data_IF_728525168938
#
_entry.id   IF_728525168938
#
_cell.length_a   1.000
_cell.length_b   1.000
_cell.length_c   1.000
_cell.angle_alpha   90.00
_cell.angle_beta   90.00
_cell.angle_gamma   90.00
#
_symmetry.space_group_name_H-M   'P 1'
#
loop_
_entity.id
_entity.type
_entity.pdbx_description
1 polymer ?
#
# COMPACT_ATOMS: atom_id res chain seq x y z
N UNK A 1 10.74 7.69 -1.89
CA UNK A 1 10.80 6.53 -1.30
C UNK A 1 9.77 5.52 -1.37
N UNK A 2 10.58 4.85 -2.02
CA UNK A 2 9.44 3.74 -2.25
C UNK A 2 9.37 2.41 -1.21
N UNK A 3 8.37 2.65 -1.16
CA UNK A 3 7.79 1.79 0.38
C UNK A 3 7.96 -0.01 -0.77
N UNK A 4 7.51 0.01 -1.67
CA UNK A 4 8.00 -1.42 -2.68
C UNK A 4 9.36 -1.60 -2.73
N UNK A 5 10.32 -0.92 -3.04
CA UNK A 5 11.73 -1.04 -3.42
C UNK A 5 12.48 -2.22 -3.32
N UNK A 6 12.25 -3.17 -1.81
CA UNK A 6 13.09 -4.00 -1.92
C UNK A 6 11.74 -5.42 -2.02
N UNK A 7 10.74 -5.31 -2.14
CA UNK A 7 9.73 -6.23 -3.19
C UNK A 7 9.40 -6.57 -4.47
N UNK A 8 10.05 -5.22 -4.81
CA UNK A 8 9.65 -4.65 -6.55
C UNK A 8 11.52 -5.36 -6.99
N UNK A 9 12.42 -5.27 -6.25
CA UNK A 9 13.50 -5.45 -6.05
C UNK A 9 14.03 -7.18 -6.52
N UNK A 10 12.73 -8.25 -5.64
CA UNK A 10 12.90 -9.22 -5.21
C UNK A 10 11.84 -10.04 -6.17
N UNK A 11 10.79 -8.82 -6.91
CA UNK A 11 10.21 -9.32 -8.21
C UNK A 11 10.35 -9.59 -9.37
N UNK A 12 11.43 -8.28 -9.96
CA UNK A 12 11.60 -8.11 -11.16
C UNK A 12 12.44 -9.18 -11.95
N UNK A 13 13.03 -9.73 -11.73
CA UNK A 13 13.79 -10.92 -11.92
C UNK A 13 12.65 -12.00 -13.06
N UNK A 14 11.15 -12.27 -12.62
CA UNK A 14 10.53 -12.85 -13.30
C UNK A 14 9.14 -12.36 -13.35
N UNK A 15 8.98 -10.85 -13.22
CA UNK A 15 7.99 -9.77 -13.77
C UNK A 15 8.62 -8.99 -13.91
N UNK A 16 7.76 -8.28 -15.28
CA UNK A 16 7.79 -6.63 -15.57
C UNK A 16 7.07 -5.82 -14.74
N UNK A 17 7.66 -5.44 -13.34
CA UNK A 17 6.71 -4.51 -12.72
C UNK A 17 6.19 -3.30 -13.71
N UNK A 18 5.40 -2.05 -13.58
CA UNK A 18 5.16 -0.97 -13.90
C UNK A 18 4.15 -0.40 -12.72
N UNK A 19 3.95 0.80 -12.28
CA UNK A 19 3.42 1.78 -11.71
C UNK A 19 3.19 3.02 -11.82
N UNK A 20 2.74 3.74 -11.15
CA UNK A 20 2.53 5.16 -11.23
C UNK A 20 2.29 6.11 -10.13
N UNK A 21 2.93 6.93 -9.94
CA UNK A 21 3.41 7.70 -8.67
C UNK A 21 1.97 8.94 -8.85
N UNK A 22 1.80 8.80 -7.67
CA UNK A 22 0.53 9.37 -7.12
C UNK A 22 0.93 11.21 -6.97
N UNK A 23 0.05 11.94 -7.17
CA UNK A 23 0.57 13.52 -7.34
C UNK A 23 1.38 13.63 -5.76
N UNK A 24 2.21 14.38 -5.89
CA UNK A 24 3.38 14.74 -4.70
C UNK A 24 4.17 13.65 -4.23
N UNK A 25 4.13 12.53 -4.93
CA UNK A 25 5.27 11.44 -4.78
C UNK A 25 6.10 11.00 -6.32
N UNK A 26 7.45 10.60 -5.86
CA UNK A 26 8.35 10.64 -6.39
C UNK A 26 8.77 11.54 -7.40
N UNK A 27 8.61 11.70 -9.08
CA UNK A 27 8.44 13.00 -10.03
C UNK A 27 7.67 13.18 -9.97
N UNK A 28 6.80 12.85 -9.66
CA UNK A 28 5.05 13.39 -10.11
C UNK A 28 4.45 14.68 -9.26
N UNK A 29 4.71 15.80 -9.42
CA UNK A 29 4.06 17.10 -9.16
C UNK A 29 3.13 16.87 -8.14
N UNK A 30 3.38 17.63 -7.06
CA UNK A 30 1.84 18.03 -5.90
C UNK A 30 1.34 18.69 -7.16
N UNK A 31 -0.24 18.26 -6.25
CA UNK A 31 -1.39 18.96 -6.63
C UNK A 31 -2.20 19.00 -5.53
N UNK A 32 -3.04 20.18 -5.25
CA UNK A 32 -4.01 20.33 -4.12
C UNK A 32 -4.90 20.06 -4.63
N UNK A 33 -5.61 19.06 -5.46
CA UNK A 33 -6.43 18.56 -5.42
C UNK A 33 -6.74 17.39 -4.77
N UNK A 34 -8.05 17.16 -4.14
CA UNK A 34 -8.36 15.53 -3.23
C UNK A 34 -7.54 14.63 -4.67
N UNK A 35 -7.00 13.59 -3.85
CA UNK A 35 -6.78 12.16 -4.48
C UNK A 35 -8.10 11.94 -4.52
N UNK A 36 -8.40 11.26 -5.93
CA UNK A 36 -9.92 10.22 -6.32
C UNK A 36 -8.73 9.11 -6.30
N UNK A 37 -9.45 8.29 -5.77
CA UNK A 37 -9.06 6.61 -5.92
C UNK A 37 -9.36 6.06 -7.33
N UNK A 38 -10.62 6.74 -8.00
CA UNK A 38 -11.12 6.01 -9.20
C UNK A 38 -10.28 6.88 -10.35
N UNK A 39 -9.91 7.97 -10.39
CA UNK A 39 -9.03 8.31 -11.20
C UNK A 39 -7.52 7.82 -10.87
N UNK A 40 -7.22 7.36 -9.97
CA UNK A 40 -5.70 6.69 -9.75
C UNK A 40 -5.73 4.94 -10.20
N UNK A 41 -7.13 4.47 -10.15
CA UNK A 41 -7.22 3.37 -10.68
C UNK A 41 -7.77 3.49 -12.18
N UNK A 42 -7.72 4.75 -12.86
CA UNK A 42 -7.98 4.71 -14.55
C UNK A 42 -6.99 4.52 -14.99
N UNK A 43 -5.62 5.32 -14.18
CA UNK A 43 -4.32 5.92 -14.54
C UNK A 43 -3.73 4.38 -14.14
N UNK A 44 -3.16 3.70 -13.46
CA UNK A 44 -2.77 2.19 -13.65
C UNK A 44 -3.17 1.63 -14.54
N UNK A 45 -4.58 1.37 -15.05
CA UNK A 45 -5.32 0.34 -16.21
C UNK A 45 -4.68 0.68 -17.28
N UNK A 46 -4.83 2.34 -17.64
CA UNK A 46 -4.34 3.10 -18.54
C UNK A 46 -3.08 2.93 -18.74
N UNK A 47 -1.78 2.98 -18.21
CA UNK A 47 -0.49 2.80 -18.13
C UNK A 47 -0.22 1.40 -18.54
N UNK A 48 -0.80 0.45 -17.76
CA UNK A 48 -0.79 -0.87 -18.09
C UNK A 48 -1.05 -1.42 -20.07
N UNK A 49 -2.36 -0.36 -20.43
CA UNK A 49 -2.80 -0.58 -21.48
C UNK A 49 -1.30 -0.01 -22.87
N UNK A 50 -1.59 1.28 -22.53
CA UNK A 50 -0.32 1.86 -23.29
C UNK A 50 1.03 1.06 -23.40
N UNK A 51 1.47 0.47 -22.55
CA UNK A 51 2.46 -0.15 -22.26
C UNK A 51 2.63 -1.87 -22.93
N UNK A 52 1.14 -2.00 -23.39
CA UNK A 52 0.58 -3.17 -24.19
C UNK A 52 0.42 -4.13 -23.61
N UNK A 53 0.23 -4.32 -22.14
CA UNK A 53 -0.27 -5.15 -20.97
C UNK A 53 -2.16 -5.44 -21.03
N UNK A 54 -2.78 -6.39 -21.65
CA UNK A 54 -3.98 -6.06 -21.90
C UNK A 54 -4.77 -6.91 -20.60
N UNK A 55 -3.54 -8.11 -19.63
CA UNK A 55 -4.33 -8.80 -18.56
C UNK A 55 -3.15 -8.50 -17.66
N UNK A 56 -3.38 -8.19 -16.84
CA UNK A 56 -2.13 -8.32 -15.32
C UNK A 56 -2.63 -8.41 -13.83
N UNK A 57 -2.06 -8.99 -12.81
CA UNK A 57 -2.14 -9.27 -12.17
C UNK A 57 -2.00 -7.43 -11.36
N UNK A 58 -2.47 -7.32 -10.17
CA UNK A 58 -2.48 -5.61 -9.81
C UNK A 58 -1.68 -6.16 -7.93
N UNK A 59 -1.04 -5.32 -7.76
CA UNK A 59 -0.40 -5.22 -6.38
C UNK A 59 -0.53 -4.01 -5.69
N UNK A 60 -1.34 -3.92 -4.56
CA UNK A 60 -1.64 -2.46 -3.98
C UNK A 60 -1.23 -2.69 -2.49
N UNK A 61 -0.72 -1.63 -1.70
CA UNK A 61 -0.15 -1.60 -0.62
C UNK A 61 -0.95 -0.52 0.31
N UNK A 62 -1.33 -0.43 1.31
CA UNK A 62 -2.22 0.59 2.37
C UNK A 62 -3.34 0.84 1.44
N UNK A 63 -3.03 2.30 1.50
CA UNK A 63 -4.20 2.87 0.70
C UNK A 63 -3.96 2.61 -1.17
N UNK A 64 -3.09 2.01 -1.53
CA UNK A 64 -2.86 1.21 -2.86
C UNK A 64 -3.77 0.01 -3.06
N UNK A 65 -4.36 -0.07 -2.05
CA UNK A 65 -5.11 -1.71 -1.84
C UNK A 65 -6.33 -1.32 -2.63
N UNK A 66 -7.08 -0.12 -1.75
CA UNK A 66 -8.10 0.36 -2.47
C UNK A 66 -8.19 0.92 -3.63
N UNK A 67 -7.21 1.50 -4.48
CA UNK A 67 -6.64 1.73 -5.76
C UNK A 67 -6.72 0.40 -6.89
N UNK A 68 -6.23 -0.72 -6.14
CA UNK A 68 -6.19 -2.10 -6.72
C UNK A 68 -7.74 -2.71 -7.04
N UNK A 69 -8.33 -2.52 -5.83
CA UNK A 69 -9.84 -3.07 -5.75
C UNK A 69 -10.55 -2.84 -6.38
N UNK A 70 -10.27 -0.97 -6.77
CA UNK A 70 -11.33 -0.12 -7.92
C UNK A 70 -10.77 -0.43 -9.13
N UNK A 71 -9.15 -0.71 -9.13
CA UNK A 71 -9.51 -1.25 -10.71
C UNK A 71 -9.93 -2.26 -11.07
N UNK A 72 -9.67 -3.62 -10.32
CA UNK A 72 -10.04 -4.54 -10.68
C UNK A 72 -12.02 -4.52 -11.07
N UNK A 73 -12.64 -3.79 -9.88
CA UNK A 73 -13.83 -4.23 -9.58
C UNK A 73 -14.41 -3.26 -11.38
N UNK A 74 -13.44 -1.96 -11.87
CA UNK A 74 -13.91 -1.47 -12.91
C UNK A 74 -13.30 -1.91 -14.54
N UNK A 75 -12.46 -3.00 -14.48
CA UNK A 75 -11.68 -3.66 -15.15
C UNK A 75 -11.54 -4.87 -14.85
N UNK A 76 -12.37 -5.49 -14.96
CA UNK A 76 -12.66 -7.72 -14.25
C UNK A 76 -11.62 -8.31 -15.46
N UNK A 77 -12.33 -7.56 -16.77
CA UNK A 77 -11.50 -8.05 -18.22
C UNK A 77 -9.96 -8.35 -18.45
N UNK A 78 -9.61 -7.01 -17.50
CA UNK A 78 -7.94 -6.80 -17.52
C UNK A 78 -7.43 -7.27 -16.48
N UNK A 79 -7.80 -6.98 -15.01
CA UNK A 79 -7.37 -7.32 -14.06
C UNK A 79 -7.68 -8.96 -13.69
N UNK A 80 -6.26 -9.44 -13.68
CA UNK A 80 -5.97 -11.07 -13.50
C UNK A 80 -5.68 -11.62 -11.96
N UNK A 81 -5.43 -10.75 -11.25
CA UNK A 81 -5.43 -11.28 -9.37
C UNK A 81 -5.13 -10.22 -8.72
N UNK A 82 -5.38 -9.84 -7.48
CA UNK A 82 -4.95 -9.38 -6.98
C UNK A 82 -4.04 -9.43 -5.63
N UNK A 83 -2.99 -8.57 -5.16
CA UNK A 83 -2.13 -8.80 -3.91
C UNK A 83 -2.13 -7.42 -2.97
N UNK A 84 -3.05 -8.13 -2.04
CA UNK A 84 -3.34 -6.93 -0.99
C UNK A 84 -2.25 -6.82 0.14
N UNK A 85 -1.31 -5.81 0.20
CA UNK A 85 -0.82 -5.62 1.61
C UNK A 85 -0.79 -5.07 2.38
N UNK A 86 -1.27 -4.79 3.60
CA UNK A 86 -1.69 -3.78 4.79
C UNK A 86 -2.81 -3.23 4.52
N UNK A 87 -3.85 -3.64 3.71
CA UNK A 87 -4.94 -2.76 3.10
C UNK A 87 -6.38 -3.01 4.50
N UNK A 88 -6.97 -2.00 3.48
CA UNK A 88 -8.45 -1.90 4.45
C UNK A 88 -9.52 -2.06 3.45
N UNK A 89 -11.10 -2.26 4.42
CA UNK A 89 -12.12 -2.36 3.21
C UNK A 89 -12.82 -0.37 3.20
N UNK A 90 -12.53 0.25 4.34
CA UNK A 90 -12.77 1.37 4.65
C UNK A 90 -12.07 1.86 6.06
N UNK A 91 -11.88 3.04 6.05
CA UNK A 91 -11.29 4.01 6.92
C UNK A 91 -11.50 3.48 8.29
N UNK A 92 -11.08 3.07 9.28
CA UNK A 92 -11.32 3.22 10.89
C UNK A 92 -11.08 3.95 11.42
N UNK A 93 -11.22 3.72 12.46
CA UNK A 93 -10.80 5.25 13.29
C UNK A 93 -8.99 5.33 13.62
N UNK A 94 -8.63 4.32 14.26
CA UNK A 94 -7.17 4.36 13.54
C UNK A 94 -6.07 5.31 12.33
N UNK A 95 -6.99 4.65 11.24
CA UNK A 95 -6.50 5.17 9.69
C UNK A 95 -6.41 6.84 9.32
N UNK A 96 -8.13 6.96 10.44
CA UNK A 96 -8.79 8.77 10.27
C UNK A 96 -7.73 9.16 11.43
N UNK A 97 -7.56 8.78 12.74
CA UNK A 97 -6.60 9.79 13.39
C UNK A 97 -5.09 9.20 13.20
N UNK A 98 -4.42 8.90 12.29
CA UNK A 98 -3.13 8.70 11.61
C UNK A 98 -3.09 9.83 10.56
N UNK A 99 -3.84 9.30 10.07
CA UNK A 99 -4.22 10.48 8.53
C UNK A 99 -4.11 12.05 9.27
N UNK A 100 -5.22 12.35 9.63
CA UNK A 100 -5.49 13.25 9.95
C UNK A 100 -4.44 13.85 10.85
N UNK A 101 -3.50 13.70 11.45
CA UNK A 101 -2.42 13.79 12.39
C UNK A 101 -1.15 14.00 11.21
N UNK A 102 -0.94 13.09 10.50
CA UNK A 102 0.14 13.11 9.62
C UNK A 102 -0.03 14.76 8.21
N UNK A 103 -1.19 14.59 8.35
CA UNK A 103 -1.79 15.98 7.69
C UNK A 103 -1.54 17.61 8.25
N UNK A 104 -1.87 17.32 9.29
CA UNK A 104 -1.91 18.74 10.05
C UNK A 104 -0.12 18.83 10.20
N UNK A 105 0.74 17.93 10.59
CA UNK A 105 2.35 18.05 10.78
C UNK A 105 2.64 18.57 9.79
N UNK A 106 2.17 17.75 8.75
CA UNK A 106 2.92 18.24 7.42
C UNK A 106 2.28 19.65 6.79
N UNK A 107 1.44 20.15 7.13
CA UNK A 107 0.86 21.63 6.82
C UNK A 107 1.57 22.36 7.72
N UNK A 108 1.95 21.88 8.72
CA UNK A 108 2.65 22.73 9.85
C UNK A 108 3.61 23.00 9.36
N UNK A 109 4.67 22.28 8.45
CA UNK A 109 6.03 21.65 8.52
C UNK A 109 6.58 21.21 9.72
N UNK A 110 5.93 20.52 10.67
CA UNK A 110 6.63 19.65 11.85
C UNK A 110 7.19 18.53 11.69
N UNK A 111 8.60 18.46 10.62
CA UNK A 111 8.61 17.38 9.94
C UNK A 111 9.28 16.44 10.86
N UNK A 112 9.76 16.94 11.52
CA UNK A 112 10.31 15.77 12.95
C UNK A 112 9.43 15.46 13.89
N UNK A 113 8.22 16.13 14.36
CA UNK A 113 7.30 15.41 15.13
C UNK A 113 6.21 14.17 13.57
N UNK A 114 6.30 14.42 12.77
CA UNK A 114 5.87 13.53 11.93
C UNK A 114 7.06 12.23 11.41
N UNK A 115 8.45 12.66 11.34
CA UNK A 115 9.53 11.70 11.50
C UNK A 115 8.76 10.29 12.94
N UNK A 116 9.14 11.46 14.04
CA UNK A 116 8.71 10.36 15.16
C UNK A 116 7.56 9.59 14.92
N UNK A 117 6.39 10.43 14.50
CA UNK A 117 4.83 9.46 14.15
C UNK A 117 5.18 8.35 13.19
N UNK A 118 6.01 8.64 12.12
CA UNK A 118 6.55 7.32 11.13
C UNK A 118 7.22 6.67 11.42
N UNK A 119 8.21 6.85 12.77
CA UNK A 119 8.86 5.52 13.31
C UNK A 119 7.95 4.26 13.79
N UNK A 120 6.71 4.47 14.31
CA UNK A 120 5.67 3.68 14.52
C UNK A 120 5.11 2.81 13.37
N UNK A 121 5.55 3.01 12.43
CA UNK A 121 5.17 2.33 11.28
C UNK A 121 6.13 1.08 11.51
N UNK A 122 7.40 0.77 12.14
CA UNK A 122 7.97 0.21 12.45
C UNK A 122 7.19 -0.92 13.04
N UNK A 123 7.53 -2.59 12.59
CA UNK A 123 7.46 -3.14 14.14
C UNK A 123 7.88 -3.17 15.40
N UNK A 124 7.68 -3.59 16.36
CA UNK A 124 8.35 -3.89 17.49
C UNK A 124 9.27 -4.66 18.05
N UNK A 125 9.42 -5.17 17.08
CA UNK A 125 10.52 -5.72 17.16
C UNK A 125 12.09 -5.04 16.28
N UNK A 126 11.85 -4.60 15.28
CA UNK A 126 12.61 -3.47 14.58
C UNK A 126 12.93 -2.45 15.70
N UNK A 127 11.91 -1.41 16.54
CA UNK A 127 12.25 -0.57 16.93
C UNK A 127 12.93 -0.61 18.69
N UNK A 128 12.85 -1.95 18.70
CA UNK A 128 13.42 -2.89 20.16
C UNK A 128 14.82 -2.94 19.25
N UNK A 129 15.53 -3.42 18.62
CA UNK A 129 16.90 -3.50 18.38
C UNK A 129 17.54 -2.25 17.34
N UNK A 130 16.52 -1.04 17.35
CA UNK A 130 17.16 0.42 17.08
C UNK A 130 17.79 0.89 18.12
N UNK A 131 19.38 1.09 17.90
CA UNK A 131 20.16 0.90 18.95
C UNK A 131 20.42 2.84 18.54
N UNK A 132 20.02 3.65 17.53
CA UNK A 132 20.31 5.34 17.44
C UNK A 132 18.63 5.59 16.96
N UNK A 133 17.92 5.31 17.72
CA UNK A 133 16.30 6.13 17.23
C UNK A 133 16.48 7.74 16.90
N UNK A 134 17.47 8.95 17.54
CA UNK A 134 17.09 9.54 16.98
C UNK A 134 18.01 10.41 15.29
N UNK A 135 19.21 9.26 15.27
CA UNK A 135 19.68 9.55 14.19
C UNK A 135 18.52 9.30 12.69
N UNK A 136 18.02 8.07 12.86
CA UNK A 136 17.03 7.73 12.24
C UNK A 136 15.93 9.11 11.96
N UNK A 137 15.38 9.44 12.99
CA UNK A 137 14.03 10.26 13.40
C UNK A 137 15.16 11.73 12.54
N UNK A 138 16.06 11.71 12.75
CA UNK A 138 17.21 13.28 11.76
C UNK A 138 16.87 12.98 10.12
N UNK A 139 17.45 11.73 10.00
CA UNK A 139 17.29 10.96 8.54
C UNK A 139 15.99 11.18 8.27
N UNK A 140 14.93 10.72 8.33
CA UNK A 140 13.46 10.71 8.26
C UNK A 140 12.97 11.93 8.20
N UNK A 141 13.60 12.56 8.69
CA UNK A 141 13.20 14.52 8.66
C UNK A 141 13.99 14.79 7.77
N UNK A 142 15.15 14.55 6.79
CA UNK A 142 15.00 15.38 6.02
C UNK A 142 14.73 14.84 4.48
N UNK A 143 14.45 13.30 4.76
CA UNK A 143 13.64 12.99 3.52
C UNK A 143 12.21 13.58 3.29
N UNK A 144 11.42 14.01 4.78
CA UNK A 144 10.16 14.61 4.32
C UNK A 144 9.87 15.61 4.36
N UNK A 145 10.72 16.67 4.22
CA UNK A 145 10.89 18.15 4.35
C UNK A 145 11.79 18.46 2.67
N UNK A 146 10.89 19.03 1.94
CA UNK A 146 9.35 19.39 1.95
C UNK A 146 8.06 18.35 1.53
N UNK A 147 8.97 17.02 1.30
CA UNK A 147 7.86 16.05 0.49
C UNK A 147 6.24 15.82 1.17
N UNK A 148 6.82 15.51 2.37
CA UNK A 148 5.45 15.38 3.00
C UNK A 148 4.26 16.29 2.84
N UNK A 149 4.29 17.43 2.46
CA UNK A 149 3.58 18.24 2.16
C UNK A 149 2.29 17.92 0.87
N UNK A 150 3.27 17.10 -0.27
CA UNK A 150 2.55 16.43 -1.24
C UNK A 150 2.06 15.49 -0.98
N UNK A 151 2.31 14.90 0.20
CA UNK A 151 1.40 13.50 0.57
C UNK A 151 -0.09 13.94 1.21
N UNK A 152 -0.15 15.00 1.74
CA UNK A 152 -0.87 15.43 2.30
C UNK A 152 -2.65 15.18 1.55
N UNK A 153 -2.94 15.19 0.46
CA UNK A 153 -4.16 14.62 -0.25
C UNK A 153 -3.96 13.11 -0.31
N UNK A 154 -3.10 12.77 -0.35
CA UNK A 154 -3.24 10.87 0.11
C UNK A 154 -3.54 10.34 1.51
N UNK A 155 -2.79 11.22 2.55
CA UNK A 155 -3.35 11.10 3.83
C UNK A 155 -5.04 11.49 3.93
N UNK A 156 -5.07 12.16 3.34
CA UNK A 156 -6.99 13.14 3.46
C UNK A 156 -7.66 11.51 2.60
N UNK A 157 -7.17 10.87 1.78
CA UNK A 157 -7.57 9.82 0.70
C UNK A 157 -8.01 8.71 1.94
N UNK A 158 -6.77 8.62 2.32
CA UNK A 158 -6.65 7.18 3.58
C UNK A 158 -7.90 7.66 4.43
N UNK A 159 -8.10 8.82 5.30
CA UNK A 159 -9.04 9.00 5.70
C UNK A 159 -10.84 8.90 5.23
N UNK A 160 -10.25 8.63 3.97
CA UNK A 160 -12.23 8.95 3.65
C UNK A 160 -12.29 7.40 2.97
N UNK A 161 -11.68 6.51 2.38
CA UNK A 161 -11.56 5.73 1.82
C UNK A 161 -12.61 4.33 2.26
N UNK A 162 -13.46 4.51 1.56
CA UNK A 162 -14.35 3.00 1.76
C UNK A 162 -14.54 2.42 -0.08
N UNK A 163 -13.99 0.85 0.09
CA UNK A 163 -13.98 0.74 -1.28
C UNK A 163 -15.39 -1.34 -0.71
N UNK A 164 -15.57 -0.75 1.08
CA UNK A 164 -16.46 -2.04 1.47
C UNK A 164 -17.31 -2.73 -0.04
N UNK A 165 -18.42 -1.45 -0.77
CA UNK A 165 -19.52 -1.67 -2.05
C UNK A 165 -18.83 -2.63 -3.13
N UNK A 166 -17.59 -2.48 -3.51
CA UNK A 166 -16.91 -3.33 -4.62
C UNK A 166 -16.12 -4.60 -4.51
N UNK A 167 -16.07 -4.97 -3.00
CA UNK A 167 -15.74 -6.30 -2.47
C UNK A 167 -16.15 -7.19 -2.71
N UNK A 168 -17.16 -7.50 -2.74
CA UNK A 168 -18.29 -8.72 -3.29
C UNK A 168 -18.29 -8.98 -4.77
N UNK A 169 -17.50 -7.67 -5.22
CA UNK A 169 -17.91 -7.68 -6.76
C UNK A 169 -16.44 -8.11 -7.46
N UNK A 170 -15.47 -9.02 -6.40
CA UNK A 170 -14.48 -8.88 -7.12
C UNK A 170 -14.21 -10.11 -7.04
N UNK A 171 -13.88 -10.67 -8.25
CA UNK A 171 -14.15 -12.58 -8.56
C UNK A 171 -12.87 -12.81 -9.31
N UNK A 172 -11.83 -11.98 -9.59
CA UNK A 172 -10.15 -12.46 -9.38
C UNK A 172 -10.18 -13.04 -8.32
N UNK A 173 -8.73 -14.15 -7.86
CA UNK A 173 -8.55 -15.05 -7.07
C UNK A 173 -7.64 -13.80 -6.33
N UNK A 174 -7.74 -13.85 -4.80
CA UNK A 174 -6.74 -12.76 -4.41
C UNK A 174 -5.92 -12.98 -3.14
N UNK A 175 -4.45 -12.35 -3.50
CA UNK A 175 -3.84 -12.71 -2.26
C UNK A 175 -3.69 -11.45 -1.12
N UNK A 176 -4.13 -11.77 0.17
CA UNK A 176 -4.39 -10.73 1.30
C UNK A 176 -3.01 -11.00 2.44
N UNK A 177 -2.22 -10.19 2.55
CA UNK A 177 -1.07 -10.34 3.42
C UNK A 177 -1.57 -9.61 4.51
N UNK A 178 -1.44 -9.82 5.50
CA UNK A 178 -1.48 -9.13 6.70
C UNK A 178 -0.23 -8.92 7.66
N UNK A 179 -0.10 -7.44 7.97
CA UNK A 179 1.20 -6.87 8.87
C UNK A 179 0.64 -7.53 10.23
N UNK A 180 1.15 -8.57 10.99
CA UNK A 180 0.51 -8.50 12.45
C UNK A 180 0.85 -8.08 13.55
N UNK A 181 1.82 -6.85 13.49
CA UNK A 181 2.44 -5.91 14.35
C UNK A 181 1.71 -4.34 13.42
N UNK A 182 1.21 -4.69 12.60
CA UNK A 182 1.20 -3.17 12.08
C UNK A 182 -0.14 -2.07 12.90
N UNK A 183 0.40 -0.74 12.77
CA UNK A 183 0.10 0.33 14.36
C UNK A 183 -0.40 1.61 13.05
N UNK A 184 -0.17 1.21 11.68
CA UNK A 184 -0.92 2.77 10.76
C UNK A 184 -2.28 2.10 10.44
N UNK A 185 -2.29 0.74 9.85
CA UNK A 185 -3.32 0.17 9.43
C UNK A 185 -3.45 -1.30 10.33
N UNK A 186 -4.59 -1.44 11.19
CA UNK A 186 -4.71 -2.33 11.88
C UNK A 186 -4.69 -3.92 11.23
N UNK A 187 -4.06 -4.92 12.02
CA UNK A 187 -4.17 -6.03 11.08
C UNK A 187 -5.64 -6.92 11.33
N UNK A 188 -6.67 -6.35 11.85
CA UNK A 188 -8.00 -6.72 11.90
C UNK A 188 -8.94 -6.32 10.65
N UNK A 189 -8.58 -4.66 10.51
CA UNK A 189 -9.20 -4.12 9.35
C UNK A 189 -8.44 -4.80 7.56
N UNK A 190 -7.44 -5.01 7.77
CA UNK A 190 -6.32 -6.12 6.81
C UNK A 190 -7.43 -7.91 6.48
N UNK A 191 -7.83 -8.30 7.74
CA UNK A 191 -8.70 -9.35 7.98
C UNK A 191 -10.09 -9.01 7.57
N UNK A 192 -10.78 -7.95 7.82
CA UNK A 192 -11.73 -8.03 7.49
C UNK A 192 -12.15 -7.38 5.81
N UNK A 193 -10.80 -6.91 5.46
CA UNK A 193 -10.71 -6.84 4.11
C UNK A 193 -11.10 -8.54 3.41
N UNK A 194 -9.99 -8.96 3.88
CA UNK A 194 -10.08 -10.42 3.02
C UNK A 194 -11.57 -11.43 3.30
N UNK A 195 -12.67 -11.31 4.61
CA UNK A 195 -13.14 -11.35 4.92
C UNK A 195 -14.79 -11.32 3.90
N UNK A 196 -14.47 -10.14 3.24
CA UNK A 196 -15.42 -9.12 2.18
C UNK A 196 -14.99 -9.78 1.13
N UNK A 197 -14.28 -10.54 0.79
CA UNK A 197 -13.57 -10.93 -0.57
C UNK A 197 -13.95 -12.49 -0.88
N UNK A 198 -14.70 -12.60 -2.27
CA UNK A 198 -15.41 -13.65 -2.55
C UNK A 198 -14.12 -14.67 -2.95
N UNK A 199 -12.83 -14.67 -3.42
CA UNK A 199 -12.21 -15.74 -3.44
C UNK A 199 -10.88 -15.10 -2.91
N UNK A 200 -10.52 -14.95 -1.94
CA UNK A 200 -9.21 -14.34 -0.85
C UNK A 200 -8.75 -15.85 -0.46
N UNK A 201 -7.15 -15.30 -0.69
CA UNK A 201 -5.95 -16.60 0.35
C UNK A 201 -5.25 -14.91 1.00
N UNK A 202 -5.68 -15.88 2.58
CA UNK A 202 -4.47 -14.72 3.53
C UNK A 202 -3.05 -15.56 3.89
N UNK A 203 -2.28 -14.72 4.01
CA UNK A 203 -0.68 -14.87 4.35
C UNK A 203 -0.62 -13.98 5.65
N UNK A 204 0.01 -14.60 6.86
CA UNK A 204 -0.40 -13.51 7.91
C UNK A 204 1.42 -13.73 8.09
N UNK A 205 2.17 -12.15 8.32
CA UNK A 205 3.30 -11.53 8.58
C UNK A 205 3.43 -11.66 9.98
N UNK A 206 3.45 -12.23 11.34
CA UNK A 206 2.54 -12.15 12.30
C UNK A 206 3.91 -11.11 13.04
N UNK A 207 4.74 -10.81 12.92
CA UNK A 207 6.46 -10.11 13.41
C UNK A 207 5.82 -8.63 12.31
N UNK A 208 5.69 -8.43 11.05
CA UNK A 208 5.69 -7.02 10.61
C UNK A 208 4.77 -6.37 10.99
N UNK A 209 5.83 -4.82 10.66
CA UNK A 209 4.98 -3.91 10.59
C UNK A 209 3.74 -3.01 9.85
N UNK A 210 3.56 -1.75 9.58
CA UNK A 210 3.21 -1.53 8.33
C UNK A 210 4.28 -1.31 7.28
N UNK A 211 5.70 -0.71 7.39
CA UNK A 211 6.84 -1.13 6.54
C UNK A 211 7.40 -2.34 7.09
N UNK A 212 7.56 -3.08 5.42
CA UNK A 212 8.27 -4.17 5.31
C UNK A 212 9.46 -3.99 5.84
N UNK A 213 10.71 -4.83 6.63
CA UNK A 213 11.90 -4.94 6.93
C UNK A 213 12.08 -5.84 5.35
N UNK A 214 13.79 -5.89 5.02
CA UNK A 214 14.41 -6.41 3.71
C UNK A 214 14.16 -8.17 3.98
N UNK A 215 13.70 -8.85 4.96
CA UNK A 215 13.47 -9.93 5.06
C UNK A 215 12.11 -10.23 4.72
N UNK A 216 10.95 -9.80 5.30
CA UNK A 216 9.98 -9.45 5.19
C UNK A 216 9.37 -9.22 3.62
N UNK A 217 10.30 -8.71 3.27
CA UNK A 217 10.05 -8.57 1.67
C UNK A 217 10.38 -9.30 1.08
N UNK A 218 11.24 -10.15 1.24
CA UNK A 218 11.73 -11.35 0.26
C UNK A 218 10.60 -12.34 0.56
N UNK A 219 10.07 -12.28 1.62
CA UNK A 219 8.87 -13.68 2.14
C UNK A 219 8.13 -13.06 1.60
N UNK A 220 7.25 -12.10 1.33
CA UNK A 220 6.21 -11.32 0.44
C UNK A 220 6.64 -11.37 -1.11
N UNK A 221 7.26 -11.45 -1.53
CA UNK A 221 7.33 -11.97 -2.89
C UNK A 221 7.77 -12.74 -2.78
N UNK A 222 7.82 -13.99 -2.71
CA UNK A 222 8.21 -15.03 -2.73
C UNK A 222 6.23 -15.91 -2.33
N UNK A 223 5.70 -15.59 -1.34
CA UNK A 223 4.28 -15.44 -1.38
C UNK A 223 3.73 -14.90 -2.58
N UNK A 224 4.22 -14.28 -3.33
CA UNK A 224 3.42 -13.01 -4.58
C UNK A 224 3.84 -14.22 -5.82
N UNK A 225 4.97 -14.95 -5.74
CA UNK A 225 5.26 -15.94 -6.84
C UNK A 225 4.60 -16.87 -6.66
N UNK A 226 4.76 -17.51 -5.55
CA UNK A 226 3.94 -18.61 -5.38
C UNK A 226 2.04 -18.44 -5.72
N UNK A 227 1.66 -17.56 -5.56
CA UNK A 227 0.49 -17.11 -6.07
C UNK A 227 0.26 -17.18 -6.80
N UNK A 228 0.85 -16.16 -7.67
CA UNK A 228 0.50 -16.25 -9.05
C UNK A 228 0.84 -17.43 -9.96
N UNK A 229 2.04 -18.01 -9.86
CA UNK A 229 1.87 -19.54 -10.25
C UNK A 229 0.76 -20.76 -10.08
N UNK A 230 0.41 -20.33 -9.23
CA UNK A 230 -0.83 -20.90 -8.88
C UNK A 230 -1.98 -20.52 -9.35
N UNK A 231 -2.24 -19.40 -9.73
CA UNK A 231 -3.95 -18.66 -10.58
C UNK A 231 -3.10 -19.26 -12.58
N UNK A 232 -1.92 -18.90 -12.82
CA UNK A 232 -1.95 -19.47 -13.94
C UNK A 232 -1.98 -21.12 -14.20
N UNK A 233 -1.83 -21.66 -13.11
CA UNK A 233 -2.17 -23.28 -13.29
C UNK A 233 -2.76 -23.77 -13.37
N UNK A 234 -4.48 -22.75 -13.33
CA UNK A 234 -5.48 -22.97 -12.90
C UNK A 234 -6.54 -22.43 -14.27
N UNK A 235 -5.90 -21.90 -15.19
CA UNK A 235 -6.72 -21.60 -16.89
C UNK A 235 -5.65 -22.26 -17.97
#
# INVERSE_FOLDING_TARGET
>A
DDNFADIAHALRDEFHLFGHNYPGSGDTPADNAPLSIEEQADKLINSALELGYFRFPVFGYSLGTTVAVTAAYRRPDAVTALILLAGFPRADAQATLFSSLYASLAQEGRYKDLAHLLMWAQSPAVLGETTEPNTQVEQLTAQLNPAAQGHVPQMEAVATADVTQLLPHITVPVLVIVAGQDRIVLPESTRELARLLPNSHIVELPEAGHVPTPEESRRIAKGVQGFLASVDAQR
#
